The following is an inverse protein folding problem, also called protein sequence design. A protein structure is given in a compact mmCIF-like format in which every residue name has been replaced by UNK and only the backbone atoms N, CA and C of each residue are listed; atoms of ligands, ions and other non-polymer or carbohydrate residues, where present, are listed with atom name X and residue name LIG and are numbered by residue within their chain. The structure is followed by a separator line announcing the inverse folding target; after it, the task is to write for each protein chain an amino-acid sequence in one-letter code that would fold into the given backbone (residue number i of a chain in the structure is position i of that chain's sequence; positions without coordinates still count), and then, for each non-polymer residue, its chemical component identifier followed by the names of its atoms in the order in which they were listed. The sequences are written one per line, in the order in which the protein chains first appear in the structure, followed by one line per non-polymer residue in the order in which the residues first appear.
data_IF_437042527889
#
_entry.id   IF_437042527889
#
_cell.length_a   1.000
_cell.length_b   1.000
_cell.length_c   1.000
_cell.angle_alpha   90.00
_cell.angle_beta   90.00
_cell.angle_gamma   90.00
#
_symmetry.space_group_name_H-M   'P 1'
#
loop_
_entity.id
_entity.type
_entity.pdbx_description
1 polymer ?
#
# COMPACT_ATOMS: atom_id res chain seq x y z
N UNK A 1 5.21 1.65 -10.29
CA UNK A 1 6.96 0.62 -10.16
C UNK A 1 7.17 1.11 -8.87
N UNK A 2 6.51 1.85 -7.89
CA UNK A 2 6.86 2.17 -6.65
C UNK A 2 6.01 1.06 -5.87
N UNK A 3 6.55 0.66 -4.66
CA UNK A 3 5.95 -0.32 -3.70
C UNK A 3 5.92 -0.01 -2.72
N UNK A 4 4.81 -0.20 -1.77
CA UNK A 4 5.26 -0.11 -0.43
C UNK A 4 6.71 -0.47 0.69
N UNK A 5 7.41 0.06 1.31
CA UNK A 5 8.34 -1.13 2.16
C UNK A 5 8.00 -2.13 2.75
N UNK A 6 8.96 -3.17 3.25
CA UNK A 6 8.25 -4.54 3.42
C UNK A 6 7.93 -3.98 4.72
N UNK A 7 8.32 -3.48 5.50
CA UNK A 7 8.04 -2.98 7.32
C UNK A 7 6.99 -2.08 7.47
N UNK A 8 6.51 -1.51 6.11
CA UNK A 8 5.00 -0.62 6.31
C UNK A 8 4.23 -0.40 7.49
N UNK A 9 3.75 -1.46 7.60
CA UNK A 9 2.72 -1.56 8.78
C UNK A 9 2.98 -1.67 10.06
N UNK A 10 4.38 -1.75 10.01
CA UNK A 10 4.98 -1.87 11.93
C UNK A 10 5.69 -0.26 12.40
N UNK A 11 5.95 0.40 10.72
CA UNK A 11 6.73 1.16 11.02
C UNK A 11 6.25 2.69 11.87
N UNK A 12 7.02 3.06 13.12
CA UNK A 12 6.77 4.00 14.11
C UNK A 12 7.08 5.65 13.28
N UNK A 13 6.06 6.73 13.49
CA UNK A 13 5.99 8.28 12.94
C UNK A 13 7.38 8.65 13.71
N UNK A 14 7.79 8.47 14.86
CA UNK A 14 8.41 9.51 15.43
C UNK A 14 10.20 8.26 14.96
N UNK A 15 10.19 7.45 13.88
CA UNK A 15 11.17 6.41 14.04
C UNK A 15 11.43 7.82 12.68
N UNK A 16 13.17 8.10 12.80
CA UNK A 16 14.03 8.60 11.31
C UNK A 16 14.09 7.81 10.70
N UNK A 17 12.58 7.60 9.89
CA UNK A 17 12.85 6.55 8.72
C UNK A 17 12.80 7.50 7.64
N UNK A 18 13.64 7.14 6.55
CA UNK A 18 13.70 7.85 5.12
C UNK A 18 12.44 7.67 4.68
N UNK A 19 11.60 8.69 3.52
CA UNK A 19 10.53 8.50 3.22
C UNK A 19 10.48 7.71 1.65
N UNK A 20 11.42 7.68 0.91
CA UNK A 20 11.61 6.69 -0.34
C UNK A 20 13.42 5.80 0.23
N UNK A 21 12.91 4.55 -0.27
CA UNK A 21 14.33 3.78 -0.50
C UNK A 21 14.32 3.16 -2.19
N UNK A 22 15.43 2.63 -2.26
CA UNK A 22 15.36 2.04 -3.96
C UNK A 22 15.17 0.50 -4.04
N UNK A 23 13.77 0.15 -4.99
CA UNK A 23 12.72 -0.63 -5.04
C UNK A 23 13.44 -1.62 -5.78
N UNK A 24 14.35 -2.27 -5.18
CA UNK A 24 15.42 -3.24 -5.25
C UNK A 24 14.92 -4.37 -6.26
N UNK A 25 13.61 -4.95 -5.91
CA UNK A 25 13.22 -5.96 -6.19
C UNK A 25 11.91 -5.97 -7.86
N UNK A 26 12.08 -4.28 -7.96
CA UNK A 26 11.76 -4.03 -9.51
C UNK A 26 12.92 -3.05 -10.10
N UNK A 27 14.34 -3.00 -10.11
CA UNK A 27 15.43 -2.57 -10.11
C UNK A 27 15.02 -1.27 -10.85
N UNK A 28 14.03 -0.58 -10.21
CA UNK A 28 13.66 0.78 -10.41
C UNK A 28 12.63 1.42 -9.48
N UNK A 29 12.59 2.92 -9.44
CA UNK A 29 11.50 3.25 -8.82
C UNK A 29 12.42 3.04 -7.25
N UNK A 30 11.11 3.56 -6.44
CA UNK A 30 11.00 3.68 -5.12
C UNK A 30 10.37 2.59 -4.31
N UNK A 31 10.80 1.87 -3.43
CA UNK A 31 10.02 1.86 -1.61
C UNK A 31 9.85 3.57 -0.94
N UNK A 32 8.16 3.27 -0.88
CA UNK A 32 7.20 4.21 -0.14
C UNK A 32 6.94 3.85 1.06
N UNK A 33 7.22 4.75 2.44
CA UNK A 33 7.28 4.32 3.85
C UNK A 33 5.96 5.02 4.09
N UNK A 34 5.56 4.20 5.28
CA UNK A 34 4.30 4.45 6.19
C UNK A 34 4.38 6.08 6.09
N UNK A 35 5.40 6.94 6.39
CA UNK A 35 5.29 8.43 7.02
C UNK A 35 5.51 9.07 5.72
N UNK A 36 5.65 8.56 4.28
CA UNK A 36 5.80 9.55 3.27
C UNK A 36 4.69 9.40 3.27
N UNK A 37 3.49 8.52 2.80
CA UNK A 37 2.23 8.69 2.67
C UNK A 37 1.58 8.53 3.17
N UNK A 38 1.01 8.96 4.51
CA UNK A 38 0.51 9.70 5.53
C UNK A 38 0.94 11.58 5.29
N UNK A 39 2.10 11.99 5.22
CA UNK A 39 2.56 12.98 4.57
C UNK A 39 2.03 13.70 3.41
N UNK A 40 2.08 12.50 2.17
CA UNK A 40 1.24 12.88 1.22
C UNK A 40 -0.33 12.94 1.61
N UNK A 41 -1.14 12.02 2.04
CA UNK A 41 -2.43 12.43 2.49
C UNK A 41 -3.01 13.64 3.03
N UNK A 42 -2.03 14.14 4.44
CA UNK A 42 -2.48 15.32 4.93
C UNK A 42 -2.09 16.48 4.12
N UNK A 43 -0.54 16.11 3.06
CA UNK A 43 -0.83 17.74 2.49
C UNK A 43 -2.01 17.72 1.10
N UNK A 44 -2.72 16.95 0.46
CA UNK A 44 -3.39 16.65 -0.51
C UNK A 44 -4.67 16.76 0.18
N UNK A 45 -4.77 16.49 1.32
CA UNK A 45 -6.47 16.42 2.18
C UNK A 45 -6.72 14.96 1.45
N UNK A 46 -6.39 14.05 1.22
CA UNK A 46 -7.40 12.88 1.04
C UNK A 46 -7.34 11.73 2.31
N UNK A 47 -8.02 11.09 1.95
CA UNK A 47 -8.26 9.74 2.77
C UNK A 47 -7.32 8.29 2.53
N UNK A 48 -7.00 8.02 1.66
CA UNK A 48 -6.48 6.94 1.42
C UNK A 48 -5.88 7.14 -0.09
N UNK A 49 -4.74 6.10 -0.53
CA UNK A 49 -4.30 5.77 -1.78
C UNK A 49 -4.78 4.29 -2.39
N UNK A 50 -5.69 4.36 -3.18
CA UNK A 50 -5.67 3.02 -4.19
C UNK A 50 -5.36 2.76 -4.97
N UNK A 51 -4.29 1.09 -4.98
CA UNK A 51 -3.40 0.72 -6.02
C UNK A 51 -3.65 -0.91 -6.73
N UNK A 52 -3.05 -1.10 -7.50
CA UNK A 52 -2.86 -2.21 -8.10
C UNK A 52 -0.95 -2.58 -7.89
N UNK A 53 -0.96 -3.93 -8.55
CA UNK A 53 0.95 -4.25 -9.03
C UNK A 53 1.26 -5.11 -8.03
N UNK A 54 0.52 -5.30 -6.98
CA UNK A 54 1.24 -6.76 -6.31
C UNK A 54 -0.05 -7.24 -6.01
N UNK A 55 0.11 -9.09 -5.99
CA UNK A 55 -0.01 -10.13 -5.93
C UNK A 55 -0.74 -10.14 -4.65
N UNK A 56 -2.19 -10.14 -4.41
CA UNK A 56 -2.35 -10.51 -2.69
C UNK A 56 -3.25 -11.61 -2.97
N UNK A 57 -3.27 -12.36 -1.67
CA UNK A 57 -3.56 -13.76 -1.35
C UNK A 57 -5.24 -13.61 -1.17
N UNK A 58 -5.53 -12.96 -0.39
CA UNK A 58 -6.95 -12.06 -0.17
C UNK A 58 -7.64 -11.52 -1.21
N UNK A 59 -7.02 -11.16 -2.23
CA UNK A 59 -7.40 -10.39 -3.84
C UNK A 59 -7.32 -8.65 -3.26
N UNK A 60 -7.48 -8.09 -1.87
CA UNK A 60 -6.91 -7.12 -1.36
C UNK A 60 -5.89 -6.92 -0.43
N UNK A 61 -5.15 -5.72 0.47
CA UNK A 61 -4.36 -6.04 1.64
C UNK A 61 -5.17 -4.14 1.67
N UNK A 62 -5.52 -4.29 3.19
CA UNK A 62 -5.32 -2.68 3.50
C UNK A 62 -4.26 -3.05 4.39
N UNK A 63 -3.85 -1.50 4.21
CA UNK A 63 -2.20 -0.87 4.84
C UNK A 63 -2.72 -0.61 6.50
N UNK A 64 -1.49 -0.07 7.13
CA UNK A 64 -1.98 0.85 8.32
C UNK A 64 -2.42 1.86 8.50
N UNK A 65 -2.86 1.95 9.15
CA UNK A 65 -4.43 3.09 9.59
C UNK A 65 -3.76 4.44 9.52
N UNK A 66 -4.03 5.82 8.75
CA UNK A 66 -4.08 6.97 9.50
C UNK A 66 -4.00 6.99 10.98
N UNK A 67 -3.24 7.65 11.52
CA UNK A 67 -3.65 8.09 13.23
C UNK A 67 -5.18 8.83 13.33
N UNK A 68 -5.34 9.69 12.67
CA UNK A 68 -6.09 10.71 12.68
C UNK A 68 -7.24 10.74 12.08
N UNK A 69 -7.52 9.31 10.93
CA UNK A 69 -8.84 9.81 10.58
C UNK A 69 -9.21 7.87 10.52
N UNK A 70 -8.02 7.11 11.49
CA UNK A 70 -8.23 5.72 11.59
C UNK A 70 -8.78 4.94 10.31
N UNK A 71 -9.01 5.33 8.98
CA UNK A 71 -8.75 4.85 8.17
C UNK A 71 -7.72 4.58 7.08
N UNK A 72 -7.48 3.28 6.83
CA UNK A 72 -5.83 2.20 5.78
C UNK A 72 -5.43 4.08 5.14
N UNK A 73 -4.11 3.86 5.04
CA UNK A 73 -3.29 5.33 4.36
C UNK A 73 -3.57 4.23 2.91
N UNK A 74 -3.26 3.10 2.82
CA UNK A 74 -3.09 2.29 1.76
C UNK A 74 -3.76 1.08 1.07
N UNK A 75 -4.47 0.99 0.28
CA UNK A 75 -5.45 -0.27 -0.18
C UNK A 75 -4.44 -0.84 -1.53
N UNK A 76 -4.01 -1.97 -1.79
CA UNK A 76 -3.85 -2.73 -2.83
C UNK A 76 -4.95 -3.68 -3.13
N UNK A 77 -5.49 -3.99 -4.24
CA UNK A 77 -6.26 -4.37 -5.23
C UNK A 77 -5.17 -5.35 -6.03
N UNK A 78 -5.84 -6.78 -5.81
CA UNK A 78 -5.65 -7.40 -7.04
C UNK A 78 -6.92 -8.33 -7.66
N UNK A 79 -7.25 -8.07 -8.56
CA UNK A 79 -8.33 -8.60 -9.35
C UNK A 79 -8.53 -9.81 -10.62
N UNK A 80 -6.99 -10.55 -10.23
CA UNK A 80 -6.66 -11.59 -10.96
C UNK A 80 -6.91 -12.87 -10.37
N UNK A 81 -7.79 -13.23 -10.45
CA UNK A 81 -7.78 -14.55 -9.43
C UNK A 81 -7.42 -15.81 -10.69
N UNK A 82 -6.90 -16.60 -9.46
CA UNK A 82 -5.96 -17.71 -10.39
C UNK A 82 -4.50 -17.08 -10.74
N UNK A 83 -4.19 -16.25 -10.17
CA UNK A 83 -2.93 -15.72 -11.39
C UNK A 83 -1.79 -16.92 -10.77
N UNK A 84 -0.94 -17.44 -11.83
CA UNK A 84 -0.60 -18.32 -12.46
C UNK A 84 -0.79 -19.99 -11.88
N UNK A 85 -1.93 -20.19 -11.92
CA UNK A 85 -2.74 -21.30 -11.37
C UNK A 85 -2.21 -21.59 -9.69
N UNK A 86 -1.65 -20.76 -9.38
CA UNK A 86 -0.86 -21.73 -8.24
C UNK A 86 -1.43 -20.60 -6.75
N UNK A 87 -2.10 -19.29 -7.44
CA UNK A 87 -2.85 -18.10 -6.13
C UNK A 87 -4.14 -18.24 -6.02
N UNK A 88 -4.73 -18.80 -5.21
CA UNK A 88 -6.52 -18.26 -4.77
C UNK A 88 -6.03 -16.95 -4.39
N UNK A 89 -6.90 -15.84 -5.21
CA UNK A 89 -6.74 -14.47 -4.60
C UNK A 89 -8.57 -14.25 -5.46
N UNK A 90 -9.00 -13.57 -4.11
CA UNK A 90 -10.07 -12.76 -4.41
C UNK A 90 -10.65 -11.72 -5.16
N UNK A 91 -11.47 -11.56 -5.98
CA UNK A 91 -11.61 -10.50 -6.24
C UNK A 91 -12.48 -9.44 -5.77
N UNK A 92 -11.80 -7.90 -5.81
CA UNK A 92 -13.00 -7.05 -4.92
C UNK A 92 -13.07 -5.81 -5.93
N UNK A 93 -14.08 -5.47 -5.92
CA UNK A 93 -14.73 -4.51 -6.73
C UNK A 93 -14.53 -3.36 -5.82
N UNK A 94 -14.15 -2.30 -5.35
CA UNK A 94 -15.01 -0.98 -5.04
C UNK A 94 -16.37 -0.51 -5.65
N UNK A 95 -17.38 -0.60 -5.00
CA UNK A 95 -18.72 -0.02 -5.74
C UNK A 95 -18.91 1.39 -4.51
N UNK A 96 -18.80 2.63 -4.96
CA UNK A 96 -19.35 3.40 -4.35
C UNK A 96 -19.83 3.77 -2.54
N UNK A 97 -19.36 4.41 -2.32
CA UNK A 97 -19.92 4.89 -0.63
C UNK A 97 -21.36 5.59 -1.15
#
# INVERSE_FOLDING_TARGET
WADPTGDYDNEKLEQKLEMYTHNGPRGCSYNVSYKAMCKFLDDNDLLCVIRAHQVQSAGCKMYKKHEKTLFPTLVTIFSAPNYCKFFFCFCLILKDL
#
